data_IF_399724978224
#
_entry.id   IF_399724978224
#
_cell.length_a   1.000
_cell.length_b   1.000
_cell.length_c   1.000
_cell.angle_alpha   90.00
_cell.angle_beta   90.00
_cell.angle_gamma   90.00
#
_symmetry.space_group_name_H-M   'P 1'
#
loop_
_entity.id
_entity.type
_entity.pdbx_description
1 polymer ?
#
# COMPACT_ATOMS: atom_id res chain seq x y z
N UNK A 1 67.69 47.55 18.55
CA UNK A 1 67.87 48.63 17.64
C UNK A 1 66.24 48.84 17.23
N UNK A 2 65.40 49.91 17.40
CA UNK A 2 65.33 50.64 16.52
C UNK A 2 64.33 50.78 15.41
N UNK A 3 63.32 51.32 15.03
CA UNK A 3 62.02 52.15 15.89
C UNK A 3 60.75 52.08 15.38
N UNK A 4 59.79 52.22 15.54
CA UNK A 4 58.18 52.68 14.98
C UNK A 4 59.12 54.53 14.71
N UNK A 5 58.49 55.16 14.01
CA UNK A 5 56.51 55.40 14.14
C UNK A 5 55.62 55.52 12.99
N UNK A 6 54.51 56.05 12.37
CA UNK A 6 53.43 56.85 13.56
C UNK A 6 52.11 57.10 12.58
N UNK A 7 51.49 57.38 12.73
CA UNK A 7 50.33 57.69 12.70
C UNK A 7 50.13 59.39 12.36
N UNK A 8 49.06 59.72 11.65
CA UNK A 8 48.11 60.39 12.36
C UNK A 8 46.99 60.48 11.32
N UNK A 9 45.83 60.99 12.09
CA UNK A 9 44.74 61.02 12.18
C UNK A 9 44.07 61.89 11.37
N UNK A 10 42.44 62.47 10.20
CA UNK A 10 41.84 63.07 10.66
C UNK A 10 40.42 62.82 10.17
N UNK A 11 39.09 63.16 11.01
CA UNK A 11 37.85 63.87 11.13
C UNK A 11 37.42 64.64 10.13
N UNK A 12 35.95 64.63 10.59
CA UNK A 12 34.77 65.19 10.01
C UNK A 12 34.28 64.39 9.02
N UNK A 13 32.70 63.89 9.25
CA UNK A 13 31.05 64.69 9.87
C UNK A 13 30.85 64.90 9.37
N UNK A 14 29.04 64.30 9.32
CA UNK A 14 28.24 65.11 9.05
C UNK A 14 27.16 64.19 9.69
N UNK A 15 25.95 64.18 10.22
CA UNK A 15 25.21 63.73 11.21
C UNK A 15 23.67 64.80 10.09
N UNK A 16 23.22 63.62 9.36
CA UNK A 16 21.53 64.13 9.09
C UNK A 16 20.72 63.14 9.47
N UNK A 17 19.69 63.73 10.34
CA UNK A 17 18.56 62.51 10.83
C UNK A 17 17.66 62.64 9.98
N UNK A 18 16.95 61.67 10.01
CA UNK A 18 15.60 61.28 8.99
C UNK A 18 14.75 60.06 9.50
N UNK A 19 13.57 60.48 10.03
CA UNK A 19 12.44 60.51 10.76
C UNK A 19 12.37 58.78 9.87
N UNK A 20 12.27 57.55 10.35
CA UNK A 20 11.55 56.38 10.59
C UNK A 20 10.46 56.23 9.65
N UNK A 21 10.47 54.98 8.95
CA UNK A 21 9.28 53.95 8.91
C UNK A 21 9.56 52.43 8.82
N UNK A 22 9.15 51.95 10.56
CA UNK A 22 9.29 50.93 10.72
C UNK A 22 7.87 49.81 9.93
N UNK A 23 8.73 49.18 8.57
CA UNK A 23 7.80 48.31 7.93
C UNK A 23 8.03 46.66 8.43
N UNK A 24 6.76 46.93 9.57
CA UNK A 24 6.87 45.46 9.79
C UNK A 24 7.18 44.69 8.84
N UNK A 25 7.78 43.44 8.09
CA UNK A 25 8.05 42.29 7.52
C UNK A 25 7.42 41.48 8.37
N UNK A 26 5.95 41.35 7.43
CA UNK A 26 5.21 39.47 7.95
C UNK A 26 6.08 38.55 7.01
N UNK A 27 6.74 38.32 7.78
CA UNK A 27 7.60 37.21 7.03
C UNK A 27 6.37 36.02 7.00
N UNK A 28 6.08 35.72 5.52
CA UNK A 28 5.35 34.75 4.86
C UNK A 28 6.18 33.98 4.90
N UNK A 29 6.41 32.61 6.25
CA UNK A 29 6.53 31.22 6.27
C UNK A 29 5.89 30.58 4.90
N UNK A 30 6.18 30.66 3.40
CA UNK A 30 5.96 29.59 2.62
C UNK A 30 6.92 28.55 2.88
N UNK A 31 5.92 27.33 3.72
CA UNK A 31 5.93 26.32 4.11
C UNK A 31 6.50 25.77 2.68
N UNK A 32 7.90 25.55 2.46
CA UNK A 32 8.91 24.91 1.26
C UNK A 32 8.04 23.46 1.35
N UNK A 33 7.61 23.06 0.52
CA UNK A 33 7.38 21.74 0.25
C UNK A 33 8.20 21.36 -0.63
N UNK A 34 8.97 20.34 -0.37
CA UNK A 34 10.00 19.84 -0.36
C UNK A 34 9.49 19.15 -1.64
N UNK A 35 9.88 19.90 -2.56
CA UNK A 35 9.58 19.28 -4.39
C UNK A 35 10.35 17.47 -3.88
N UNK A 36 8.97 16.75 -3.98
CA UNK A 36 9.12 15.26 -4.16
C UNK A 36 10.45 14.70 -5.61
N UNK A 37 10.93 14.44 -5.20
CA UNK A 37 11.54 13.76 -6.83
C UNK A 37 10.60 13.10 -7.31
N UNK A 38 10.39 13.25 -8.86
CA UNK A 38 9.53 12.91 -9.24
C UNK A 38 9.48 11.28 -9.46
N UNK A 39 8.92 10.39 -9.60
CA UNK A 39 9.34 8.97 -10.18
C UNK A 39 9.47 8.85 -11.97
N UNK A 40 10.78 8.07 -12.47
CA UNK A 40 10.56 8.33 -13.60
C UNK A 40 9.33 7.32 -14.27
N UNK A 41 8.89 7.91 -15.15
CA UNK A 41 8.02 7.26 -15.87
C UNK A 41 8.15 6.26 -16.57
N UNK A 42 7.41 5.03 -16.39
CA UNK A 42 7.25 3.63 -16.63
C UNK A 42 5.67 3.37 -17.51
N UNK A 43 6.05 1.83 -18.22
CA UNK A 43 4.81 1.40 -18.50
C UNK A 43 3.92 1.21 -17.62
N UNK A 44 2.65 1.05 -18.37
CA UNK A 44 1.47 0.76 -16.98
C UNK A 44 0.93 -0.43 -17.66
N UNK A 45 0.00 -1.44 -16.91
CA UNK A 45 -0.89 -2.47 -17.04
C UNK A 45 -1.91 -1.51 -18.20
N UNK A 46 -2.24 -2.30 -19.25
CA UNK A 46 -3.63 -1.96 -20.08
C UNK A 46 -4.98 -2.32 -19.76
N UNK A 47 -5.71 -2.25 -18.60
CA UNK A 47 -6.80 -2.38 -17.84
C UNK A 47 -7.88 -3.15 -18.98
N UNK A 48 -8.22 -2.20 -20.27
CA UNK A 48 -8.85 -2.63 -21.14
C UNK A 48 -8.60 -4.25 -21.53
N UNK A 49 -7.58 -4.80 -21.23
CA UNK A 49 -6.86 -6.00 -21.88
C UNK A 49 -7.44 -7.12 -21.05
N UNK A 50 -7.72 -8.20 -21.71
CA UNK A 50 -8.62 -9.43 -20.55
C UNK A 50 -7.95 -9.92 -19.42
N UNK A 51 -8.34 -10.60 -18.53
CA UNK A 51 -7.77 -10.90 -17.13
C UNK A 51 -7.32 -12.63 -17.91
N UNK A 52 -6.53 -13.20 -17.08
CA UNK A 52 -6.21 -14.63 -17.12
C UNK A 52 -6.17 -15.06 -15.58
N UNK A 53 -6.86 -16.68 -15.86
CA UNK A 53 -7.11 -17.35 -14.47
C UNK A 53 -5.39 -17.76 -13.60
N UNK A 54 -5.14 -17.34 -12.55
CA UNK A 54 -4.33 -18.00 -11.46
C UNK A 54 -5.04 -19.04 -11.27
N UNK A 55 -5.72 -19.35 -10.62
CA UNK A 55 -7.00 -20.35 -10.10
C UNK A 55 -8.34 -19.34 -9.78
N UNK A 56 -9.23 -20.75 -9.59
CA UNK A 56 -10.41 -20.32 -9.09
C UNK A 56 -10.93 -21.00 -7.66
N UNK A 57 -11.59 -20.57 -6.92
CA UNK A 57 -12.64 -20.52 -6.02
C UNK A 57 -11.76 -22.19 -5.15
N UNK A 58 -10.13 -21.79 -4.77
CA UNK A 58 -9.37 -22.63 -3.63
C UNK A 58 -10.14 -22.31 -2.23
N UNK A 59 -9.69 -23.42 -1.28
CA UNK A 59 -9.84 -23.07 -0.27
C UNK A 59 -8.45 -22.60 0.78
N UNK A 60 -9.57 -22.07 1.88
CA UNK A 60 -8.41 -21.27 2.85
C UNK A 60 -9.12 -21.59 4.16
N UNK A 61 -8.13 -21.08 5.19
CA UNK A 61 -7.93 -21.78 6.83
C UNK A 61 -9.45 -20.96 6.86
N UNK A 62 -10.35 -21.65 7.38
CA UNK A 62 -11.57 -21.19 8.10
C UNK A 62 -12.86 -20.54 7.47
N UNK A 63 -12.52 -20.55 6.14
CA UNK A 63 -13.51 -20.32 4.81
C UNK A 63 -14.15 -19.06 5.11
N UNK A 64 -13.13 -17.83 5.44
CA UNK A 64 -13.78 -16.58 5.69
C UNK A 64 -13.76 -15.91 4.61
N UNK A 65 -13.92 -14.82 4.49
CA UNK A 65 -13.81 -13.56 3.32
C UNK A 65 -12.19 -13.13 3.14
N UNK A 66 -11.43 -13.67 1.89
CA UNK A 66 -10.28 -12.46 1.69
C UNK A 66 -10.59 -11.53 1.74
N UNK A 67 -9.52 -10.54 2.16
CA UNK A 67 -9.11 -9.26 2.33
C UNK A 67 -8.42 -8.43 1.46
N UNK A 68 -7.20 -9.46 1.57
CA UNK A 68 -5.98 -9.43 0.34
C UNK A 68 -4.97 -10.11 0.11
N UNK A 69 -3.99 -10.11 -0.47
CA UNK A 69 -2.54 -11.43 -1.43
C UNK A 69 -1.56 -10.64 -1.52
N UNK A 70 -0.54 -11.03 -0.81
CA UNK A 70 0.65 -10.88 -1.64
C UNK A 70 1.67 -12.01 -2.02
N UNK A 71 2.61 -11.74 -2.80
CA UNK A 71 3.63 -12.55 -3.02
C UNK A 71 4.94 -12.66 -2.70
N UNK A 72 5.73 -14.14 -2.19
CA UNK A 72 7.09 -13.61 -1.84
C UNK A 72 7.27 -14.74 -3.62
N UNK A 73 7.58 -13.65 -4.44
CA UNK A 73 8.42 -13.71 -6.21
C UNK A 73 9.78 -15.14 -5.69
N UNK A 74 10.36 -15.01 -4.94
CA UNK A 74 11.61 -15.52 -5.20
C UNK A 74 11.18 -16.99 -4.29
N UNK A 75 10.79 -17.06 -2.97
CA UNK A 75 10.50 -18.34 -2.80
C UNK A 75 9.22 -18.75 -3.30
N UNK A 76 8.67 -18.26 -4.46
CA UNK A 76 7.37 -18.38 -5.14
C UNK A 76 5.83 -18.81 -4.06
N UNK A 77 5.68 -18.59 -3.04
CA UNK A 77 4.59 -18.34 -2.36
C UNK A 77 3.68 -17.01 -2.79
N UNK A 78 2.54 -17.74 -2.44
CA UNK A 78 1.10 -16.57 -2.17
C UNK A 78 1.08 -16.61 -0.90
N UNK A 79 0.38 -15.49 0.25
CA UNK A 79 0.04 -15.49 1.17
C UNK A 79 -1.19 -14.36 0.75
N UNK A 80 -2.42 -15.20 1.54
CA UNK A 80 -3.80 -15.02 1.36
C UNK A 80 -4.50 -14.00 2.79
N UNK A 81 -4.62 -13.04 2.52
CA UNK A 81 -4.95 -12.41 4.03
C UNK A 81 -6.53 -12.59 4.02
N UNK A 82 -7.05 -13.28 5.64
CA UNK A 82 -8.65 -13.56 5.30
C UNK A 82 -8.84 -12.86 6.95
N UNK A 83 -10.07 -12.28 7.07
CA UNK A 83 -10.65 -12.28 8.11
C UNK A 83 -10.48 -13.66 9.59
N UNK A 84 -10.06 -13.62 10.71
CA UNK A 84 -9.93 -14.84 11.67
C UNK A 84 -11.36 -15.42 11.83
N UNK A 85 -11.75 -16.61 11.44
CA UNK A 85 -13.32 -16.82 12.02
C UNK A 85 -13.04 -16.90 13.50
N UNK A 86 -14.30 -16.90 13.87
CA UNK A 86 -14.88 -16.64 15.62
C UNK A 86 -14.56 -15.01 16.19
N UNK A 87 -13.60 -13.94 14.92
CA UNK A 87 -13.17 -12.99 15.24
C UNK A 87 -14.53 -12.04 15.31
N UNK A 88 -14.52 -10.51 16.02
CA UNK A 88 -15.41 -9.39 15.42
C UNK A 88 -14.53 -8.76 14.50
N UNK A 89 -15.04 -8.00 13.50
CA UNK A 89 -14.34 -6.98 12.95
C UNK A 89 -13.40 -6.29 13.58
N UNK A 90 -14.30 -5.71 14.60
CA UNK A 90 -13.42 -4.38 15.44
C UNK A 90 -11.93 -5.32 15.88
N UNK A 91 -12.23 -6.33 16.41
CA UNK A 91 -10.27 -6.96 16.81
C UNK A 91 -9.47 -7.00 16.03
N UNK A 92 -9.46 -6.40 15.01
CA UNK A 92 -8.42 -6.25 14.12
C UNK A 92 -7.84 -7.88 13.74
N UNK A 93 -8.35 -8.82 14.03
CA UNK A 93 -7.81 -10.43 13.50
C UNK A 93 -7.55 -10.91 12.43
N UNK A 94 -6.34 -11.19 12.42
CA UNK A 94 -6.61 -12.17 10.86
C UNK A 94 -6.30 -12.92 10.34
N UNK A 95 -6.29 -14.26 9.54
CA UNK A 95 -6.08 -15.18 9.41
C UNK A 95 -4.64 -15.34 7.58
N UNK A 96 -3.71 -15.25 7.68
CA UNK A 96 -2.63 -15.15 6.82
C UNK A 96 -2.25 -16.87 6.46
N UNK A 97 -3.01 -17.28 5.25
CA UNK A 97 -2.93 -18.37 4.56
C UNK A 97 -2.11 -18.26 3.28
N UNK A 98 -1.02 -19.53 3.53
CA UNK A 98 0.14 -19.69 2.70
C UNK A 98 -0.12 -20.41 1.50
N UNK A 99 -0.31 -20.30 0.56
CA UNK A 99 -0.52 -21.50 -0.56
C UNK A 99 0.68 -21.41 -1.92
N UNK A 100 0.81 -22.38 -2.50
CA UNK A 100 1.14 -22.18 -3.69
C UNK A 100 0.70 -21.88 -4.93
N UNK A 101 1.47 -21.52 -6.18
CA UNK A 101 0.65 -20.84 -6.92
C UNK A 101 -0.52 -21.58 -7.63
N UNK A 102 -0.78 -22.65 -7.36
CA UNK A 102 -1.68 -23.75 -8.80
C UNK A 102 -2.79 -23.58 -7.17
N UNK A 103 -2.73 -22.52 -5.78
CA UNK A 103 -3.92 -22.57 -4.84
C UNK A 103 -3.88 -23.39 -3.82
N UNK A 104 -3.28 -24.09 -4.13
CA UNK A 104 -2.96 -25.69 -2.83
C UNK A 104 -2.72 -25.02 -1.53
N UNK A 105 -3.42 -25.14 -0.37
CA UNK A 105 -3.21 -24.31 0.57
C UNK A 105 -2.32 -25.11 1.80
N UNK A 106 -1.28 -24.86 1.89
CA UNK A 106 0.03 -24.90 2.54
C UNK A 106 -0.05 -24.91 4.03
N UNK A 107 -0.51 -24.34 4.65
CA UNK A 107 -0.60 -23.79 5.84
C UNK A 107 -1.15 -22.56 6.28
N UNK A 108 -1.05 -22.12 7.39
CA UNK A 108 -1.52 -20.71 7.55
C UNK A 108 -0.88 -19.69 9.38
N UNK A 109 -0.93 -19.21 9.23
CA UNK A 109 -0.89 -18.00 10.49
C UNK A 109 -2.08 -17.49 10.94
N UNK A 110 -2.44 -17.28 12.33
CA UNK A 110 -2.81 -15.81 13.09
C UNK A 110 -2.30 -14.80 13.23
N UNK A 111 -3.02 -13.53 13.28
CA UNK A 111 -2.69 -12.68 13.41
C UNK A 111 -3.99 -11.76 14.29
N UNK A 112 -3.31 -11.65 15.28
CA UNK A 112 -4.48 -10.92 16.92
C UNK A 112 -4.09 -9.30 17.09
N UNK A 113 -5.47 -8.44 16.59
CA UNK A 113 -5.52 -7.15 16.62
C UNK A 113 -4.20 -6.47 15.93
N UNK A 114 -4.09 -6.71 14.83
CA UNK A 114 -2.79 -6.79 13.46
C UNK A 114 -3.68 -5.04 13.16
N UNK A 115 -5.13 -5.80 12.21
CA UNK A 115 -5.82 -4.97 11.63
C UNK A 115 -6.76 -5.40 10.45
N UNK A 116 -7.01 -4.39 9.61
CA UNK A 116 -8.23 -5.02 8.83
C UNK A 116 -7.91 -6.01 7.38
N UNK A 117 -6.65 -5.73 7.04
CA UNK A 117 -5.87 -6.72 6.19
C UNK A 117 -6.48 -6.18 4.44
N UNK A 118 -6.10 -5.00 4.49
CA UNK A 118 -6.73 -4.25 2.83
C UNK A 118 -5.56 -4.85 2.13
N UNK A 119 -4.43 -4.54 2.51
CA UNK A 119 -3.11 -5.03 1.59
C UNK A 119 -1.76 -5.18 2.76
N UNK A 120 -1.22 -5.82 2.22
CA UNK A 120 0.36 -5.88 2.52
C UNK A 120 1.83 -6.53 1.83
N UNK A 121 2.33 -6.65 2.17
CA UNK A 121 3.66 -6.71 1.51
C UNK A 121 4.24 -8.23 1.91
N UNK A 122 4.53 -9.01 0.82
CA UNK A 122 5.39 -10.09 1.18
C UNK A 122 6.77 -10.11 0.51
N UNK A 123 7.64 -10.27 1.40
CA UNK A 123 9.06 -9.88 1.01
C UNK A 123 10.38 -11.57 1.28
N UNK A 124 10.72 -11.52 0.68
CA UNK A 124 11.82 -12.68 0.76
C UNK A 124 12.84 -12.43 1.47
N UNK A 125 13.22 -13.73 2.92
CA UNK A 125 13.59 -13.51 3.59
C UNK A 125 14.93 -14.74 3.84
N UNK A 126 15.59 -14.97 3.26
CA UNK A 126 16.05 -16.47 2.81
C UNK A 126 15.58 -17.05 2.26
N UNK A 127 15.07 -18.48 2.96
CA UNK A 127 13.91 -19.51 2.48
C UNK A 127 12.94 -19.25 3.41
N UNK A 128 12.93 -17.90 3.85
CA UNK A 128 11.43 -17.86 4.66
C UNK A 128 10.62 -16.10 3.90
N UNK A 129 9.70 -16.09 4.65
CA UNK A 129 9.14 -14.68 3.86
C UNK A 129 8.76 -13.83 5.53
N UNK A 130 9.30 -12.45 5.00
CA UNK A 130 8.94 -11.70 6.25
C UNK A 130 7.53 -10.69 5.71
N UNK A 131 7.13 -10.72 6.31
CA UNK A 131 5.47 -9.73 5.68
C UNK A 131 5.28 -8.59 6.66
N UNK A 132 5.26 -7.69 5.95
CA UNK A 132 4.74 -6.02 5.97
C UNK A 132 3.28 -5.76 6.08
N UNK A 133 2.83 -5.43 7.08
CA UNK A 133 1.20 -5.48 7.37
C UNK A 133 0.67 -4.49 8.33
N UNK A 134 -0.53 -4.47 8.00
CA UNK A 134 -0.80 -3.33 9.73
C UNK A 134 -0.65 -3.69 10.66
N UNK A 135 -0.48 -3.12 11.76
CA UNK A 135 -0.80 -3.89 13.06
C UNK A 135 -0.74 -2.61 13.96
N UNK A 136 -1.44 -3.46 15.88
CA UNK A 136 -1.33 -2.45 16.57
C UNK A 136 -3.30 -1.68 16.38
N UNK A 137 -4.28 -2.76 15.83
CA UNK A 137 -5.88 -2.30 15.63
C UNK A 137 -6.27 -1.42 16.50
N UNK A 138 -6.93 -0.45 15.83
CA UNK A 138 -7.94 0.86 16.50
C UNK A 138 -8.82 -0.06 16.83
N UNK A 139 -9.87 1.15 17.75
CA UNK A 139 -11.50 0.21 18.20
C UNK A 139 -12.19 0.06 17.01
N UNK A 140 -11.77 0.45 15.74
CA UNK A 140 -12.73 0.03 14.72
C UNK A 140 -11.97 -1.17 13.49
N UNK A 141 -11.13 -1.77 13.97
CA UNK A 141 -10.86 -2.99 13.54
C UNK A 141 -9.52 -2.23 12.41
N UNK A 142 -9.09 -1.31 12.25
CA UNK A 142 -8.04 -0.52 11.07
C UNK A 142 -6.50 -0.31 12.28
N UNK A 143 -5.66 -1.09 11.79
CA UNK A 143 -3.69 -0.86 11.95
C UNK A 143 -3.78 0.17 12.01
N UNK A 144 -2.83 0.78 13.04
CA UNK A 144 -2.28 2.28 13.44
C UNK A 144 -0.57 1.98 13.04
N UNK A 145 -0.32 0.72 12.98
CA UNK A 145 1.26 1.23 12.41
C UNK A 145 1.64 -0.01 11.16
N UNK A 146 2.56 -0.27 10.95
CA UNK A 146 3.03 -1.39 9.93
C UNK A 146 4.07 -2.17 10.60
N UNK A 147 3.80 -3.65 10.56
CA UNK A 147 5.20 -3.90 11.31
C UNK A 147 5.67 -5.37 10.64
N UNK A 148 6.91 -5.42 10.00
CA UNK A 148 7.80 -6.52 9.51
C UNK A 148 7.28 -7.59 10.68
N UNK A 149 6.70 -8.77 10.49
CA UNK A 149 6.34 -10.51 10.63
C UNK A 149 7.30 -11.53 10.02
N UNK A 150 8.14 -12.01 10.40
CA UNK A 150 8.33 -13.51 9.58
C UNK A 150 7.06 -14.13 9.81
N UNK A 151 6.77 -15.14 8.76
CA UNK A 151 5.87 -16.00 8.68
C UNK A 151 6.33 -17.42 9.74
N UNK A 152 5.47 -18.17 10.38
CA UNK A 152 5.71 -19.52 10.97
C UNK A 152 4.20 -19.78 10.84
N UNK A 153 4.22 -21.20 10.40
CA UNK A 153 3.28 -21.99 9.54
C UNK A 153 2.66 -22.66 10.97
N UNK A 154 1.22 -22.40 10.93
CA UNK A 154 0.51 -22.98 12.04
C UNK A 154 0.58 -22.45 13.67
N UNK A 155 0.50 -21.07 13.45
CA UNK A 155 0.80 -20.33 14.94
C UNK A 155 0.27 -19.21 14.83
N UNK A 156 0.10 -18.70 16.19
CA UNK A 156 -0.97 -17.33 16.76
C UNK A 156 0.03 -16.40 17.07
N UNK A 157 -0.14 -15.34 16.52
CA UNK A 157 1.24 -14.05 17.22
C UNK A 157 0.16 -12.46 16.89
N UNK A 158 -0.21 -12.31 18.28
CA UNK A 158 -0.59 -10.81 19.17
C UNK A 158 0.39 -10.01 18.34
N UNK A 159 -0.15 -8.57 18.58
CA UNK A 159 -0.07 -7.16 17.23
C UNK A 159 1.43 -7.13 18.57
N UNK A 160 2.44 -6.57 17.49
CA UNK A 160 3.74 -6.52 18.16
C UNK A 160 3.90 -5.42 19.21
N UNK A 161 4.42 -5.15 19.91
CA UNK A 161 5.26 -4.17 21.12
C UNK A 161 5.34 -2.75 20.45
N UNK A 162 4.48 -1.48 20.42
CA UNK A 162 4.58 -0.22 20.37
C UNK A 162 6.09 -0.16 19.41
N UNK A 163 7.09 -1.01 20.09
CA UNK A 163 8.76 -0.36 19.60
C UNK A 163 9.20 -1.45 18.53
N UNK A 164 8.27 -2.54 18.10
CA UNK A 164 8.49 -3.59 17.04
C UNK A 164 8.02 -2.63 16.03
N UNK A 165 6.39 -1.59 15.98
CA UNK A 165 6.14 -1.14 15.22
C UNK A 165 6.40 0.05 14.36
N UNK A 166 6.09 0.53 13.00
CA UNK A 166 6.56 1.59 12.64
C UNK A 166 5.40 2.39 12.20
N UNK A 167 5.37 3.45 12.22
CA UNK A 167 5.29 4.63 11.83
C UNK A 167 5.64 5.62 10.69
N UNK A 168 5.86 5.54 9.54
CA UNK A 168 6.84 5.84 8.95
C UNK A 168 6.96 7.05 8.74
N UNK A 169 5.26 7.80 9.41
CA UNK A 169 4.85 9.39 8.71
C UNK A 169 4.02 9.99 10.45
N UNK A 170 5.10 10.79 10.50
CA UNK A 170 4.29 11.51 11.94
C UNK A 170 3.04 12.17 11.93
N UNK A 171 2.36 11.64 13.02
CA UNK A 171 0.65 11.62 13.01
C UNK A 171 -0.06 11.35 12.31
N UNK A 172 0.10 10.30 11.28
CA UNK A 172 -0.32 9.14 10.64
C UNK A 172 -1.46 8.44 11.40
N UNK A 173 -2.85 7.74 10.65
CA UNK A 173 -3.22 6.52 11.50
C UNK A 173 -3.70 5.76 10.21
N UNK A 174 -3.97 4.41 10.66
CA UNK A 174 -4.39 3.54 9.90
C UNK A 174 -3.42 3.20 8.37
N UNK A 175 -2.63 2.50 8.53
CA UNK A 175 -1.31 2.24 7.71
C UNK A 175 -1.92 0.87 6.82
N UNK A 176 -1.39 0.84 5.56
CA UNK A 176 -1.77 -0.41 4.79
C UNK A 176 -0.35 -0.04 3.77
N UNK A 177 0.16 -1.14 3.60
CA UNK A 177 1.28 -1.23 2.21
C UNK A 177 1.14 -2.34 1.31
N UNK A 178 1.79 -2.50 0.38
CA UNK A 178 1.74 -3.13 -0.93
C UNK A 178 3.11 -3.15 -1.61
N UNK A 179 3.88 -4.09 -1.81
CA UNK A 179 5.35 -3.57 -2.92
C UNK A 179 4.86 -4.27 -4.24
N UNK A 180 5.93 -3.02 -4.87
CA UNK A 180 6.64 -3.32 -6.40
C UNK A 180 8.01 -3.95 -6.68
N UNK A 181 8.00 -5.42 -6.73
CA UNK A 181 8.53 -5.95 -7.21
C UNK A 181 10.01 -6.05 -8.50
N UNK A 182 9.39 -5.15 -8.57
CA UNK A 182 10.25 -4.73 -10.16
C UNK A 182 10.81 -3.63 -10.00
N UNK A 183 10.04 -2.52 -9.48
CA UNK A 183 11.53 -1.34 -9.58
C UNK A 183 11.35 -1.16 -7.75
N UNK A 184 11.06 -1.96 -7.21
CA UNK A 184 11.83 -2.15 -6.07
C UNK A 184 11.42 -1.00 -5.21
N UNK A 185 10.22 -0.70 -4.93
CA UNK A 185 8.84 0.24 -3.95
C UNK A 185 8.01 -0.63 -3.31
N UNK A 186 7.67 0.14 -2.25
CA UNK A 186 6.62 0.14 -1.09
C UNK A 186 5.61 1.28 -1.29
N UNK A 187 4.48 1.15 -1.42
CA UNK A 187 2.99 2.30 -1.58
C UNK A 187 2.97 1.99 -0.27
N UNK A 188 2.79 2.79 0.91
CA UNK A 188 1.94 2.98 1.77
C UNK A 188 0.40 4.06 1.78
N UNK A 189 -0.25 3.33 2.09
CA UNK A 189 -1.61 3.97 2.23
C UNK A 189 -1.87 4.40 3.81
N UNK A 190 -2.03 5.98 3.90
CA UNK A 190 -2.49 6.21 5.66
C UNK A 190 -3.53 7.33 5.71
N UNK A 191 -3.87 8.08 7.12
CA UNK A 191 -4.33 8.41 7.52
C UNK A 191 -4.07 9.63 8.02
N UNK A 192 -4.68 10.98 7.78
CA UNK A 192 -4.68 12.23 8.55
C UNK A 192 -5.36 13.13 9.12
N UNK A 193 -5.03 13.79 9.53
CA UNK A 193 -6.24 15.27 9.97
C UNK A 193 -7.25 15.58 8.64
N UNK A 194 -6.24 15.47 7.49
CA UNK A 194 -6.62 15.94 6.41
C UNK A 194 -6.76 14.62 5.52
N UNK A 195 -7.39 13.59 5.66
CA UNK A 195 -7.98 12.73 5.14
C UNK A 195 -6.80 11.37 4.49
N UNK A 196 -7.52 11.12 3.58
CA UNK A 196 -6.30 9.27 2.98
C UNK A 196 -5.29 10.03 2.21
N UNK A 197 -4.04 9.56 2.55
CA UNK A 197 -2.43 9.76 1.43
C UNK A 197 -1.72 8.51 1.12
N UNK A 198 -1.07 8.84 0.22
CA UNK A 198 -0.57 7.37 -0.34
C UNK A 198 1.18 8.26 -0.06
N UNK A 199 2.27 7.09 0.09
CA UNK A 199 3.40 7.21 0.47
C UNK A 199 3.67 6.51 -0.64
N UNK A 200 4.87 7.06 -1.11
CA UNK A 200 5.62 5.89 -2.05
C UNK A 200 7.07 5.75 -1.69
N UNK A 201 7.71 4.92 -1.32
CA UNK A 201 9.18 4.39 -0.50
C UNK A 201 10.39 3.37 -1.38
N UNK A 202 11.55 4.11 -1.02
CA UNK A 202 12.24 2.47 -2.25
C UNK A 202 12.29 1.67 -1.15
N UNK A 203 11.85 0.61 -1.64
CA UNK A 203 12.10 -0.93 -1.11
C UNK A 203 13.07 -1.02 0.71
N UNK A 204 14.08 -0.72 0.04
CA UNK A 204 15.71 -0.61 0.84
C UNK A 204 15.07 0.17 2.58
N UNK A 205 13.87 1.35 2.33
CA UNK A 205 13.65 1.82 3.53
C UNK A 205 12.72 0.81 4.78
N UNK A 206 11.93 -0.12 3.85
CA UNK A 206 11.28 -1.29 4.55
C UNK A 206 12.05 -2.39 4.86
N UNK A 207 13.38 -2.77 4.42
CA UNK A 207 14.54 -3.66 4.26
C UNK A 207 15.64 -3.19 5.74
N UNK A 208 15.78 -2.53 5.39
CA UNK A 208 16.67 -1.78 6.60
C UNK A 208 16.11 -1.12 7.46
N UNK A 209 14.84 -0.61 7.88
CA UNK A 209 14.08 0.03 8.62
C UNK A 209 13.94 1.05 8.84
N UNK A 210 14.51 1.72 7.76
CA UNK A 210 15.02 3.45 8.23
C UNK A 210 14.01 4.40 7.14
N UNK A 211 13.37 5.17 7.44
CA UNK A 211 12.48 5.63 6.58
C UNK A 211 12.74 7.21 6.81
N UNK A 212 13.10 7.89 5.50
CA UNK A 212 13.69 8.80 5.29
C UNK A 212 12.00 9.51 4.59
N UNK A 213 12.37 11.18 3.70
CA UNK A 213 11.41 11.21 2.92
C UNK A 213 10.82 10.30 1.89
N UNK A 214 9.52 10.30 1.63
CA UNK A 214 9.36 9.18 0.64
C UNK A 214 9.81 9.48 -0.80
N UNK A 215 9.41 9.15 -1.98
CA UNK A 215 10.00 9.51 -3.12
C UNK A 215 8.58 10.48 -3.67
N UNK A 216 7.61 10.03 -3.32
CA UNK A 216 5.89 10.93 -3.40
C UNK A 216 5.22 10.76 -2.53
N UNK A 217 4.62 11.90 -1.93
CA UNK A 217 3.67 11.88 -1.21
C UNK A 217 1.94 12.61 -1.44
N UNK A 218 0.80 12.05 -2.16
CA UNK A 218 -0.30 12.65 -2.48
C UNK A 218 -1.31 12.46 -1.81
N UNK A 219 -2.37 13.14 -2.11
CA UNK A 219 -3.82 13.23 -1.66
C UNK A 219 -4.36 11.85 -2.22
N UNK A 220 -5.01 10.38 -1.47
CA UNK A 220 -6.00 9.68 -2.38
C UNK A 220 -6.78 10.59 -2.85
N UNK A 221 -6.71 10.16 -4.59
CA UNK A 221 -8.04 10.67 -5.21
C UNK A 221 -9.08 10.15 -4.64
N UNK A 222 -10.29 11.02 -5.35
CA UNK A 222 -11.70 10.29 -4.99
C UNK A 222 -11.75 9.54 -6.44
N UNK A 223 -11.85 8.08 -6.07
CA UNK A 223 -12.56 6.92 -7.22
C UNK A 223 -13.74 6.22 -6.80
N UNK A 224 -15.09 6.39 -8.02
CA UNK A 224 -16.07 6.12 -7.38
C UNK A 224 -16.14 4.55 -7.12
N UNK A 225 -17.09 3.87 -6.13
CA UNK A 225 -17.13 2.63 -5.67
C UNK A 225 -16.70 2.54 -4.21
N UNK A 226 -16.84 1.16 -3.76
CA UNK A 226 -15.94 0.52 -2.55
C UNK A 226 -14.98 0.27 -2.43
N UNK A 227 -13.82 1.10 -1.87
CA UNK A 227 -12.34 0.44 -1.88
C UNK A 227 -12.20 -0.61 -1.42
N UNK A 228 -11.49 -1.54 -2.37
CA UNK A 228 -11.16 -3.02 -1.74
C UNK A 228 -9.87 -3.43 -1.84
N UNK A 229 -8.65 -2.64 -2.69
CA UNK A 229 -7.07 -2.84 -2.71
C UNK A 229 -6.34 -1.87 -3.56
N UNK A 230 -4.74 -2.41 -3.27
CA UNK A 230 -4.12 -0.92 -4.40
C UNK A 230 -3.07 -1.95 -4.20
N UNK A 231 -2.35 -1.61 -5.55
CA UNK A 231 -1.23 -1.90 -5.58
C UNK A 231 0.11 -0.90 -6.31
N UNK A 232 0.99 -0.50 -6.68
CA UNK A 232 2.22 0.14 -7.54
C UNK A 232 3.00 -1.28 -7.99
N UNK A 233 3.29 -0.24 -9.37
CA UNK A 233 3.65 -0.84 -10.60
C UNK A 233 4.73 0.54 -11.52
N UNK A 234 5.96 0.56 -11.11
CA UNK A 234 6.82 1.31 -11.72
C UNK A 234 6.13 3.34 -11.20
N UNK A 235 5.57 4.04 -12.32
CA UNK A 235 5.03 4.95 -11.83
C UNK A 235 3.57 5.18 -11.27
N UNK A 236 2.76 3.73 -11.66
CA UNK A 236 1.52 3.96 -11.56
C UNK A 236 1.14 2.60 -10.59
N UNK A 237 -0.12 3.56 -9.26
CA UNK A 237 -0.81 3.41 -8.61
C UNK A 237 -1.68 2.14 -8.92
N UNK A 238 -2.41 1.22 -8.56
CA UNK A 238 -3.28 0.38 -9.58
C UNK A 238 -5.09 0.43 -7.87
N UNK A 239 -5.58 0.80 -7.96
CA UNK A 239 -6.54 1.04 -7.09
C UNK A 239 -8.09 0.08 -7.36
N UNK A 240 -8.33 -0.67 -6.64
CA UNK A 240 -9.71 -1.56 -7.15
C UNK A 240 -10.67 -0.72 -5.99
N UNK A 241 -11.94 -1.08 -6.69
CA UNK A 241 -13.26 -0.86 -6.20
C UNK A 241 -14.76 -2.10 -6.80
N UNK A 242 -15.16 -1.93 -5.79
CA UNK A 242 -16.66 -2.59 -6.38
C UNK A 242 -16.74 -3.51 -4.95
N UNK A 243 -18.20 -4.37 -5.00
CA UNK A 243 -18.64 -4.72 -4.13
C UNK A 243 -19.14 -6.42 -4.27
N UNK A 244 -19.91 -7.04 -3.63
CA UNK A 244 -19.97 -8.32 -3.77
C UNK A 244 -21.56 -8.49 -4.69
N UNK A 245 -21.54 -9.09 -5.69
CA UNK A 245 -22.77 -9.69 -6.14
C UNK A 245 -24.19 -9.27 -5.22
N UNK A 246 -24.97 -8.98 -5.19
CA UNK A 246 -26.15 -8.23 -4.08
C UNK A 246 -26.60 -10.04 -3.60
N UNK A 247 -27.65 -9.61 -3.16
CA UNK A 247 -29.01 -10.81 -2.59
C UNK A 247 -27.73 -11.87 -1.80
N UNK A 248 -28.04 -13.15 -2.78
CA UNK A 248 -27.85 -14.61 -2.44
C UNK A 248 -26.16 -14.68 -2.89
N UNK A 249 -25.23 -13.64 -3.89
CA UNK A 249 -24.36 -13.77 -4.68
C UNK A 249 -24.33 -14.30 -6.14
N UNK A 250 -25.38 -14.55 -6.56
CA UNK A 250 -25.38 -15.16 -7.53
C UNK A 250 -24.58 -13.94 -8.80
N UNK A 251 -24.26 -14.46 -9.75
CA UNK A 251 -23.91 -13.35 -11.09
C UNK A 251 -24.95 -12.79 -11.55
N UNK A 252 -24.44 -11.27 -11.43
CA UNK A 252 -25.82 -10.36 -12.40
C UNK A 252 -25.01 -9.82 -13.50
N UNK A 253 -24.07 -10.56 -14.47
CA UNK A 253 -23.66 -10.15 -15.88
C UNK A 253 -22.20 -10.08 -15.75
N UNK A 254 -21.52 -8.72 -16.24
CA UNK A 254 -20.15 -8.72 -16.63
C UNK A 254 -19.13 -8.15 -15.57
N UNK A 255 -20.05 -8.18 -14.16
CA UNK A 255 -19.49 -7.78 -13.11
C UNK A 255 -19.46 -6.51 -12.59
N UNK A 256 -19.29 -6.07 -11.36
CA UNK A 256 -19.26 -4.88 -10.69
C UNK A 256 -18.08 -4.72 -10.01
N UNK A 257 -16.63 -4.82 -10.75
CA UNK A 257 -15.95 -4.55 -9.71
C UNK A 257 -14.63 -3.49 -11.17
N UNK A 258 -14.08 -2.36 -10.52
CA UNK A 258 -13.09 -1.54 -11.33
C UNK A 258 -12.03 -1.54 -10.98
N UNK A 259 -11.06 -1.23 -11.88
CA UNK A 259 -9.63 -1.08 -11.62
C UNK A 259 -9.24 0.14 -12.27
N UNK A 260 -8.68 1.28 -11.68
CA UNK A 260 -8.39 2.38 -12.38
C UNK A 260 -6.41 2.50 -11.77
N UNK A 261 -6.42 2.74 -12.54
CA UNK A 261 -4.35 3.40 -12.85
C UNK A 261 -4.79 5.07 -12.32
N UNK A 262 -3.63 5.07 -11.47
CA UNK A 262 -3.44 6.68 -10.98
C UNK A 262 -1.77 6.58 -11.22
N UNK A 263 -1.61 7.69 -12.04
CA UNK A 263 0.25 8.37 -12.32
C UNK A 263 0.60 8.67 -10.41
N UNK A 264 1.31 8.62 -10.28
CA UNK A 264 1.95 8.43 -8.73
C UNK A 264 2.54 9.80 -8.68
N UNK A 265 2.89 10.60 -9.52
CA UNK A 265 4.01 11.96 -9.50
C UNK A 265 2.71 12.77 -9.71
N UNK A 266 1.24 13.02 -10.10
CA UNK A 266 0.38 13.88 -10.10
C UNK A 266 -0.30 13.43 -9.56
N UNK A 267 -1.16 12.33 -8.81
CA UNK A 267 -2.11 12.23 -8.07
C UNK A 267 -3.70 11.59 -9.42
N UNK A 268 -3.07 11.70 -10.39
CA UNK A 268 -4.53 11.56 -10.63
C UNK A 268 -4.53 10.49 -11.62
N UNK A 269 -5.94 9.95 -12.11
CA UNK A 269 -6.58 8.78 -12.61
C UNK A 269 -6.08 8.99 -14.20
N UNK A 270 -5.62 7.82 -14.92
CA UNK A 270 -4.76 7.90 -16.06
C UNK A 270 -5.95 7.39 -16.88
N UNK A 271 -5.95 5.68 -16.60
CA UNK A 271 -7.31 4.64 -17.09
C UNK A 271 -8.16 4.63 -16.16
N UNK A 272 -9.48 4.72 -16.41
CA UNK A 272 -10.56 3.54 -15.67
C UNK A 272 -11.38 5.04 -14.92
N UNK A 273 -12.40 4.62 -14.26
CA UNK A 273 -12.30 2.65 -13.36
C UNK A 273 -13.09 2.30 -14.86
N UNK A 274 -11.97 1.13 -14.90
CA UNK A 274 -12.38 -0.18 -16.17
C UNK A 274 -12.90 -1.14 -15.27
N UNK A 275 -14.10 -1.62 -16.09
CA UNK A 275 -14.63 -2.81 -15.33
C UNK A 275 -13.70 -3.82 -16.01
N UNK A 276 -13.53 -5.12 -14.94
CA UNK A 276 -12.78 -5.99 -14.89
C UNK A 276 -14.17 -7.15 -14.98
N UNK A 277 -13.87 -8.21 -16.22
CA UNK A 277 -14.44 -9.38 -16.03
C UNK A 277 -14.23 -10.56 -15.84
N UNK A 278 -13.04 -10.61 -14.60
CA UNK A 278 -12.68 -11.67 -14.17
C UNK A 278 -13.04 -12.27 -13.01
N UNK A 279 -13.63 -13.70 -13.61
CA UNK A 279 -14.31 -14.22 -12.73
C UNK A 279 -15.89 -13.96 -12.91
N UNK A 280 -16.27 -12.95 -13.92
CA UNK A 280 -17.57 -12.63 -13.67
C UNK A 280 -19.25 -14.26 -13.38
N UNK A 281 -18.78 -15.23 -13.91
CA UNK A 281 -19.45 -16.64 -13.31
C UNK A 281 -19.46 -17.15 -12.12
N UNK A 282 -18.06 -16.30 -10.87
CA UNK A 282 -17.80 -16.87 -9.95
C UNK A 282 -19.61 -16.27 -9.42
N UNK A 283 -19.58 -17.16 -8.01
CA UNK A 283 -20.47 -16.60 -7.13
C UNK A 283 -19.98 -15.66 -6.11
N UNK A 284 -20.67 -14.59 -5.17
CA UNK A 284 -20.44 -13.69 -4.50
C UNK A 284 -19.42 -12.93 -5.39
N UNK A 285 -18.16 -12.87 -5.71
CA UNK A 285 -17.23 -12.38 -6.28
C UNK A 285 -17.01 -10.87 -6.22
N UNK A 286 -16.83 -11.14 -4.60
CA UNK A 286 -16.33 -9.51 -3.99
C UNK A 286 -14.99 -9.05 -4.23
N UNK A 287 -15.01 -8.00 -4.96
CA UNK A 287 -13.18 -7.79 -4.99
C UNK A 287 -12.56 -7.73 -3.66
N UNK A 288 -11.10 -7.94 -3.48
CA UNK A 288 -10.09 -8.26 -2.44
C UNK A 288 -9.05 -8.17 -2.69
N UNK A 289 -8.71 -6.86 -3.16
CA UNK A 289 -6.84 -6.75 -3.18
C UNK A 289 -6.32 -7.15 -4.68
N UNK A 290 -5.40 -6.43 -4.38
CA UNK A 290 -3.88 -6.43 -5.57
C UNK A 290 -2.80 -6.67 -5.26
N UNK A 291 -2.32 -7.25 -5.83
CA UNK A 291 -0.66 -7.65 -6.31
C UNK A 291 0.08 -7.40 -7.16
N UNK A 292 1.27 -7.12 -7.35
CA UNK A 292 2.04 -7.01 -8.81
C UNK A 292 3.01 -9.01 -8.24
N UNK A 293 3.21 -9.15 -9.40
CA UNK A 293 4.42 -10.94 -9.12
C UNK A 293 5.31 -10.10 -9.98
N UNK A 294 6.40 -10.44 -9.66
CA UNK A 294 7.43 -10.79 -11.10
C UNK A 294 7.78 -12.27 -11.21
N UNK A 295 7.63 -12.59 -12.78
CA UNK A 295 7.90 -13.73 -12.92
C UNK A 295 9.34 -14.06 -12.95
N UNK A 296 9.53 -15.40 -13.12
CA UNK A 296 11.45 -15.79 -13.40
C UNK A 296 11.85 -15.09 -14.83
N UNK A 297 11.05 -14.54 -15.70
CA UNK A 297 11.55 -14.04 -17.02
C UNK A 297 11.59 -13.17 -16.95
N UNK A 298 11.28 -11.77 -15.76
CA UNK A 298 11.24 -10.64 -15.53
C UNK A 298 10.01 -9.88 -15.92
N UNK A 299 9.13 -10.86 -16.17
CA UNK A 299 7.80 -9.85 -16.76
C UNK A 299 6.96 -9.60 -15.29
N UNK A 300 6.03 -8.18 -15.69
CA UNK A 300 5.13 -8.23 -14.43
C UNK A 300 3.49 -8.45 -14.83
N UNK A 301 3.12 -8.84 -14.17
CA UNK A 301 1.54 -9.62 -13.46
C UNK A 301 1.24 -8.54 -12.46
N UNK A 302 -0.20 -7.84 -13.13
CA UNK A 302 -1.00 -7.09 -11.73
C UNK A 302 -2.05 -8.24 -11.95
N UNK A 303 -2.02 -8.67 -10.44
CA UNK A 303 -3.31 -9.61 -10.00
C UNK A 303 -4.13 -8.73 -9.39
N UNK A 304 -5.65 -9.82 -9.51
CA UNK A 304 -6.78 -9.20 -8.60
C UNK A 304 -7.32 -10.23 -8.04
N UNK A 305 -7.32 -10.44 -6.81
CA UNK A 305 -8.35 -11.12 -5.85
C UNK A 305 -9.64 -11.12 -5.85
N UNK A 306 -10.55 -12.22 -5.55
CA UNK A 306 -12.00 -11.97 -5.46
C UNK A 306 -12.02 -13.10 -4.32
N UNK A 307 -13.06 -12.67 -3.31
CA UNK A 307 -13.61 -13.51 -2.02
C UNK A 307 -14.96 -14.00 -2.94
N UNK A 308 -14.47 -15.77 -3.08
CA UNK A 308 -15.89 -16.45 -4.25
C UNK A 308 -16.59 -16.98 -2.80
N UNK A 309 -17.49 -18.35 -3.64
CA UNK A 309 -18.44 -18.80 -2.98
C UNK A 309 -19.51 -18.41 -1.73
N UNK A 310 -20.23 -19.88 -1.13
CA UNK A 310 -21.58 -19.09 -0.59
C UNK A 310 -21.01 -18.76 0.83
N UNK A 311 -21.71 -18.18 1.37
CA UNK A 311 -21.61 -17.92 2.97
C UNK A 311 -21.19 -18.97 3.75
N UNK A 312 -20.40 -19.00 4.68
CA UNK A 312 -19.72 -20.11 5.38
C UNK A 312 -18.95 -21.08 4.80
N UNK A 313 -18.96 -20.74 3.60
CA UNK A 313 -17.76 -21.70 2.68
C UNK A 313 -17.23 -20.74 1.11
N UNK A 314 -16.63 -19.82 2.19
CA UNK A 314 -15.51 -18.55 0.87
C UNK A 314 -14.43 -19.01 0.38
N UNK A 315 -14.35 -18.63 -0.68
CA UNK A 315 -13.02 -19.01 -1.23
C UNK A 315 -12.25 -18.38 -1.42
N UNK A 316 -10.91 -18.31 -2.46
CA UNK A 316 -10.14 -17.32 -2.57
C UNK A 316 -10.00 -17.87 -4.90
N UNK A 317 -10.26 -16.33 -4.94
CA UNK A 317 -10.05 -16.87 -6.65
C UNK A 317 -9.18 -15.51 -7.45
N UNK A 318 -8.36 -16.31 -8.05
CA UNK A 318 -6.63 -14.96 -8.24
C UNK A 318 -6.97 -14.73 -9.70
N UNK A 319 -6.93 -13.91 -10.29
CA UNK A 319 -7.04 -14.05 -11.69
C UNK A 319 -5.38 -12.47 -12.19
N UNK A 320 -5.17 -12.40 -13.51
CA UNK A 320 -4.12 -11.31 -13.42
C UNK A 320 -4.06 -10.93 -14.90
N UNK A 321 -3.16 -9.65 -15.40
CA UNK A 321 -3.28 -9.21 -15.80
C UNK A 321 -1.85 -9.04 -16.39
N UNK A 322 -1.34 -8.93 -17.89
CA UNK A 322 0.32 -9.13 -18.10
C UNK A 322 0.26 -7.94 -19.06
N UNK A 323 -0.44 -7.02 -19.93
CA UNK A 323 0.19 -6.44 -21.11
C UNK A 323 0.11 -4.89 -20.57
N UNK A 324 0.95 -4.32 -21.25
CA UNK A 324 1.55 -3.40 -20.89
C UNK A 324 1.92 -2.28 -22.03
N UNK A 325 1.32 -0.98 -21.70
CA UNK A 325 1.38 0.45 -22.70
C UNK A 325 2.27 1.09 -22.44
#
# INVERSE_FOLDING_TARGET
MNRTPGLPLSRRGLIRTGVGASLAALGLAAGAQTASADVTATKRFDLTEPSYDLFRSKDTHGARVQQSFAFDWVNKFLFVATKRSGSAESDGDLCINKMDFDGNYLSYMHLNGFGHGVAFAALPSGSGTELWIECDANTAGYGTALAPIRYTANTTLGSPAATAAYRPIAGATEYTCSVDPVYERMIVRYHTSAGKRIAVYPLSAFETRSFGSPLVDFKQPTIPGTPQGYTLYGSYMYYLTGDAYPGDGTPTGDGNSYVTSIDINTGTAKQGPVLTKAGSTLHHREPEGLAIYRTDAGEARLFIGFATGVEGDRRSSIFYKNALV
#
